data_IF_863655928450
#
_entry.id   IF_863655928450
#
_cell.length_a   1.000
_cell.length_b   1.000
_cell.length_c   1.000
_cell.angle_alpha   90.00
_cell.angle_beta   90.00
_cell.angle_gamma   90.00
#
_symmetry.space_group_name_H-M   'P 1'
#
loop_
_entity.id
_entity.type
_entity.pdbx_description
1 polymer ?
#
# COMPACT_ATOMS: atom_id res chain seq x y z
N UNK A 1 -1.37 -26.64 -8.35
CA UNK A 1 -1.31 -27.82 -9.49
C UNK A 1 -2.10 -28.48 -8.74
N UNK A 2 -3.44 -29.18 -9.96
CA UNK A 2 -4.37 -30.38 -9.58
C UNK A 2 -4.44 -31.05 -10.76
N UNK A 3 -4.51 -32.16 -10.83
CA UNK A 3 -4.85 -33.25 -12.02
C UNK A 3 -5.69 -33.96 -11.59
N UNK A 4 -6.82 -33.96 -12.58
CA UNK A 4 -8.22 -34.96 -12.12
C UNK A 4 -7.99 -36.11 -13.54
N UNK A 5 -7.56 -36.97 -13.04
CA UNK A 5 -7.81 -38.59 -13.75
C UNK A 5 -8.54 -39.12 -13.26
N UNK A 6 -9.20 -40.28 -14.59
CA UNK A 6 -10.53 -41.08 -14.29
C UNK A 6 -10.13 -42.22 -13.33
N UNK A 7 -10.68 -41.71 -12.15
CA UNK A 7 -11.42 -43.03 -10.86
C UNK A 7 -12.87 -42.61 -10.93
N UNK A 8 -13.13 -43.84 -11.37
CA UNK A 8 -14.79 -44.12 -11.64
C UNK A 8 -15.69 -43.48 -10.79
N UNK A 9 -15.60 -42.83 -10.61
CA UNK A 9 -16.94 -41.57 -9.78
C UNK A 9 -17.00 -40.52 -10.66
N UNK A 10 -18.68 -40.21 -10.72
CA UNK A 10 -19.11 -38.99 -11.25
C UNK A 10 -18.04 -37.99 -10.28
N UNK A 11 -17.58 -37.13 -10.59
CA UNK A 11 -16.82 -36.06 -9.76
C UNK A 11 -17.48 -35.17 -10.72
N UNK A 12 -18.79 -34.29 -10.57
CA UNK A 12 -18.70 -33.47 -10.56
C UNK A 12 -17.75 -32.41 -9.88
N UNK A 13 -16.73 -32.15 -11.03
CA UNK A 13 -15.83 -31.00 -10.76
C UNK A 13 -16.30 -29.55 -10.59
N UNK A 14 -17.08 -29.77 -9.28
CA UNK A 14 -17.33 -28.11 -9.39
C UNK A 14 -15.88 -27.58 -7.99
N UNK A 15 -16.04 -26.44 -9.42
CA UNK A 15 -15.25 -25.16 -8.60
C UNK A 15 -13.62 -25.61 -7.70
N UNK A 16 -12.96 -25.28 -8.48
CA UNK A 16 -11.73 -24.33 -8.34
C UNK A 16 -12.31 -23.14 -8.45
N UNK A 17 -11.90 -22.54 -7.40
CA UNK A 17 -12.25 -21.01 -6.89
C UNK A 17 -11.01 -20.30 -6.18
N UNK A 18 -10.26 -19.57 -7.19
CA UNK A 18 -9.51 -18.45 -7.30
C UNK A 18 -10.11 -16.98 -6.17
N UNK A 19 -8.93 -16.73 -5.10
CA UNK A 19 -9.04 -15.54 -4.46
C UNK A 19 -8.90 -14.40 -5.60
N UNK A 20 -8.96 -13.12 -4.98
CA UNK A 20 -8.49 -11.95 -5.58
C UNK A 20 -6.96 -11.80 -5.37
N UNK A 21 -5.97 -10.98 -6.16
CA UNK A 21 -4.76 -10.81 -5.25
C UNK A 21 -4.03 -12.68 -4.95
N UNK A 22 -4.70 -13.76 -5.22
CA UNK A 22 -3.81 -14.96 -4.99
C UNK A 22 -2.80 -15.96 -6.14
N UNK A 23 -2.16 -15.32 -7.19
CA UNK A 23 -1.30 -15.19 -8.28
C UNK A 23 -2.00 -16.54 -9.13
N UNK A 24 -1.26 -17.52 -10.25
CA UNK A 24 -1.14 -18.31 -10.59
C UNK A 24 -2.04 -19.50 -10.67
N UNK A 25 -2.50 -20.10 -11.26
CA UNK A 25 -3.56 -21.21 -10.76
C UNK A 25 -3.01 -22.11 -12.35
N UNK A 26 -3.23 -23.26 -12.24
CA UNK A 26 -2.61 -24.29 -13.28
C UNK A 26 -3.65 -25.93 -12.83
N UNK A 27 -4.89 -26.12 -13.70
CA UNK A 27 -5.76 -27.21 -13.46
C UNK A 27 -4.87 -27.87 -14.88
N UNK A 28 -5.17 -29.43 -14.73
CA UNK A 28 -5.65 -30.45 -16.18
C UNK A 28 -6.71 -31.37 -15.81
N UNK A 29 -7.68 -31.43 -16.74
CA UNK A 29 -8.84 -32.14 -17.00
C UNK A 29 -8.68 -33.05 -18.14
N UNK A 30 -9.08 -34.88 -17.92
CA UNK A 30 -8.89 -35.25 -18.83
C UNK A 30 -10.21 -36.43 -18.23
N UNK A 31 -10.79 -36.43 -19.03
CA UNK A 31 -12.65 -36.93 -18.99
C UNK A 31 -12.83 -38.18 -19.55
N UNK A 32 -12.91 -39.33 -19.52
CA UNK A 32 -13.29 -39.94 -20.18
C UNK A 32 -15.28 -40.63 -20.53
N UNK A 33 -15.87 -39.95 -19.55
CA UNK A 33 -16.98 -40.04 -20.35
C UNK A 33 -17.99 -39.39 -20.84
N UNK A 34 -18.92 -39.23 -21.53
CA UNK A 34 -20.11 -38.09 -22.07
C UNK A 34 -21.16 -37.71 -21.22
N UNK A 35 -20.48 -35.88 -20.90
CA UNK A 35 -20.19 -35.55 -19.58
C UNK A 35 -20.74 -34.09 -20.46
N UNK A 36 -21.48 -33.13 -19.49
CA UNK A 36 -21.59 -31.63 -19.49
C UNK A 36 -20.56 -31.05 -17.96
N UNK A 37 -19.66 -29.93 -18.95
CA UNK A 37 -18.61 -29.38 -17.60
C UNK A 37 -18.55 -28.21 -17.72
N UNK A 38 -19.17 -26.96 -16.69
CA UNK A 38 -19.62 -25.83 -16.47
C UNK A 38 -18.66 -25.33 -15.32
N UNK A 39 -18.13 -24.31 -15.85
CA UNK A 39 -17.47 -23.51 -14.62
C UNK A 39 -16.37 -24.19 -14.04
N UNK A 40 -15.40 -24.92 -14.76
CA UNK A 40 -14.36 -25.39 -14.17
C UNK A 40 -13.45 -24.93 -13.64
N UNK A 41 -12.62 -23.57 -13.88
CA UNK A 41 -12.29 -22.39 -13.28
C UNK A 41 -13.24 -21.19 -12.63
N UNK A 42 -13.09 -20.18 -11.62
CA UNK A 42 -14.19 -19.59 -11.06
C UNK A 42 -12.67 -18.54 -10.48
N UNK A 43 -12.01 -17.67 -10.92
CA UNK A 43 -11.29 -16.59 -10.60
C UNK A 43 -12.10 -15.40 -10.00
N UNK A 44 -10.76 -14.78 -9.24
CA UNK A 44 -11.04 -13.46 -8.80
C UNK A 44 -10.72 -12.21 -9.29
N UNK A 45 -10.45 -11.09 -8.73
CA UNK A 45 -9.96 -9.67 -9.65
C UNK A 45 -8.41 -10.10 -9.30
N UNK A 46 -7.30 -9.56 -10.67
CA UNK A 46 -6.17 -9.52 -10.17
C UNK A 46 -5.39 -10.68 -9.53
N UNK A 47 -6.07 -11.66 -9.83
CA UNK A 47 -5.52 -13.19 -9.85
C UNK A 47 -3.88 -13.63 -10.89
N UNK A 48 -3.80 -12.59 -11.68
CA UNK A 48 -2.53 -13.00 -12.19
C UNK A 48 -2.50 -14.33 -13.87
N UNK A 49 -1.39 -15.51 -13.77
CA UNK A 49 -1.46 -16.04 -14.76
C UNK A 49 -2.35 -17.51 -14.32
N UNK A 50 -3.18 -17.66 -15.43
CA UNK A 50 -4.13 -18.97 -15.45
C UNK A 50 -3.73 -20.22 -16.32
N UNK A 51 -3.69 -21.04 -16.33
CA UNK A 51 -3.53 -22.33 -17.49
C UNK A 51 -4.60 -23.36 -16.99
N UNK A 52 -5.01 -23.69 -17.78
CA UNK A 52 -6.18 -24.98 -17.80
C UNK A 52 -5.66 -25.76 -19.58
N UNK A 53 -5.20 -27.31 -19.06
CA UNK A 53 -5.11 -28.21 -20.11
C UNK A 53 -6.23 -29.06 -20.07
N UNK A 54 -7.06 -29.50 -20.86
CA UNK A 54 -8.40 -30.17 -21.20
C UNK A 54 -7.73 -31.06 -22.56
N UNK A 55 -7.97 -32.22 -22.03
CA UNK A 55 -8.55 -33.57 -22.84
C UNK A 55 -9.39 -34.39 -22.94
N UNK A 56 -10.48 -34.42 -23.60
CA UNK A 56 -11.50 -35.17 -23.67
C UNK A 56 -11.60 -36.52 -24.54
N UNK A 57 -11.72 -37.27 -24.14
CA UNK A 57 -11.89 -38.90 -24.46
C UNK A 57 -13.13 -39.41 -24.92
N UNK A 58 -14.02 -38.48 -24.71
CA UNK A 58 -15.42 -39.27 -25.29
C UNK A 58 -16.57 -37.84 -25.66
N UNK A 59 -17.43 -38.21 -26.09
CA UNK A 59 -18.70 -36.88 -27.04
C UNK A 59 -18.87 -35.98 -25.50
N UNK A 60 -18.39 -34.66 -25.27
CA UNK A 60 -18.35 -34.45 -24.21
C UNK A 60 -18.77 -32.34 -24.74
N UNK A 61 -19.28 -31.86 -23.26
CA UNK A 61 -20.01 -30.39 -24.09
C UNK A 61 -19.10 -28.94 -22.48
N UNK A 62 -18.35 -28.65 -23.34
CA UNK A 62 -17.52 -27.61 -21.71
C UNK A 62 -18.66 -26.30 -21.99
N UNK A 63 -18.73 -25.67 -20.75
CA UNK A 63 -19.62 -24.49 -21.12
C UNK A 63 -18.62 -23.52 -20.03
N UNK A 64 -18.18 -22.44 -20.23
CA UNK A 64 -17.72 -21.62 -19.28
C UNK A 64 -16.24 -22.30 -18.59
N UNK A 65 -14.87 -22.58 -19.24
CA UNK A 65 -14.72 -23.28 -18.74
C UNK A 65 -13.12 -21.85 -18.02
N UNK A 66 -13.45 -20.99 -18.02
CA UNK A 66 -12.74 -20.16 -17.06
C UNK A 66 -13.82 -19.05 -16.93
N UNK A 67 -14.36 -18.45 -15.86
CA UNK A 67 -14.41 -17.60 -15.20
C UNK A 67 -14.09 -16.69 -14.57
N UNK A 68 -13.68 -15.07 -14.97
CA UNK A 68 -12.89 -14.73 -14.49
C UNK A 68 -13.31 -13.35 -13.75
N UNK A 69 -12.43 -12.51 -12.83
CA UNK A 69 -12.95 -11.17 -12.01
C UNK A 69 -12.54 -10.12 -13.97
N UNK A 70 -12.44 -8.67 -13.25
CA UNK A 70 -11.89 -7.74 -13.41
C UNK A 70 -10.39 -7.84 -13.44
N UNK A 71 -9.16 -7.36 -14.38
CA UNK A 71 -7.85 -7.57 -14.28
C UNK A 71 -7.06 -8.77 -13.59
N UNK A 72 -7.87 -9.83 -14.56
CA UNK A 72 -6.77 -11.02 -14.33
C UNK A 72 -5.35 -11.81 -15.20
N UNK A 73 -5.08 -10.94 -15.90
CA UNK A 73 -4.09 -11.17 -16.41
C UNK A 73 -3.84 -11.92 -17.38
N UNK A 74 -3.16 -12.81 -17.76
CA UNK A 74 -2.96 -13.92 -19.32
C UNK A 74 -3.73 -14.87 -18.76
N UNK A 75 -4.17 -15.22 -19.62
CA UNK A 75 -5.14 -17.00 -19.32
C UNK A 75 -4.61 -17.66 -20.84
N UNK A 76 -4.03 -19.14 -19.89
CA UNK A 76 -3.93 -19.66 -21.21
C UNK A 76 -4.84 -21.37 -21.25
N UNK A 77 -5.10 -21.47 -22.06
CA UNK A 77 -6.12 -22.90 -22.29
C UNK A 77 -5.50 -23.82 -23.61
N UNK A 78 -5.37 -25.01 -23.28
CA UNK A 78 -4.80 -25.89 -24.22
C UNK A 78 -5.49 -27.20 -24.20
N UNK A 79 -6.39 -27.20 -25.44
CA UNK A 79 -7.34 -28.17 -25.41
C UNK A 79 -7.29 -29.33 -26.32
N UNK A 80 -7.56 -30.36 -25.80
CA UNK A 80 -7.02 -31.52 -26.84
C UNK A 80 -8.07 -32.95 -27.07
N UNK A 81 -8.97 -32.60 -27.47
CA UNK A 81 -10.37 -33.46 -27.84
C UNK A 81 -9.83 -34.53 -29.15
N UNK A 82 -10.29 -36.09 -28.89
CA UNK A 82 -9.83 -36.98 -29.60
C UNK A 82 -11.01 -37.54 -29.86
N UNK A 83 -12.22 -36.86 -29.71
CA UNK A 83 -13.95 -37.22 -29.77
C UNK A 83 -14.70 -36.11 -30.54
N UNK A 84 -15.95 -36.12 -30.76
CA UNK A 84 -16.38 -34.55 -31.36
C UNK A 84 -17.13 -33.52 -30.02
N UNK A 85 -16.74 -32.89 -29.87
CA UNK A 85 -17.05 -31.95 -28.46
C UNK A 85 -17.55 -30.45 -29.54
N UNK A 86 -18.23 -30.12 -28.12
CA UNK A 86 -18.71 -28.65 -28.08
C UNK A 86 -18.35 -27.68 -26.97
N UNK A 87 -17.72 -26.80 -27.44
CA UNK A 87 -17.06 -25.55 -26.70
C UNK A 87 -18.03 -24.11 -26.56
N UNK A 88 -18.29 -23.92 -25.46
CA UNK A 88 -18.97 -22.70 -25.83
C UNK A 88 -18.97 -22.13 -24.53
N UNK A 89 -18.63 -20.28 -24.71
CA UNK A 89 -17.85 -19.84 -23.80
C UNK A 89 -16.65 -20.19 -22.71
N UNK A 90 -15.17 -20.88 -23.92
CA UNK A 90 -13.88 -21.03 -23.17
C UNK A 90 -13.91 -20.03 -21.88
N UNK A 91 -13.66 -18.65 -22.51
CA UNK A 91 -13.56 -17.63 -21.08
C UNK A 91 -14.93 -16.47 -21.24
N UNK A 92 -15.08 -16.59 -19.85
CA UNK A 92 -15.90 -15.67 -19.31
C UNK A 92 -15.38 -14.60 -19.12
N UNK A 93 -15.01 -13.27 -19.13
CA UNK A 93 -13.90 -12.47 -18.15
C UNK A 93 -14.79 -11.20 -17.93
N UNK A 94 -14.46 -10.23 -16.81
CA UNK A 94 -14.82 -9.35 -16.66
C UNK A 94 -13.74 -8.33 -17.48
N UNK A 95 -13.95 -6.63 -17.06
CA UNK A 95 -13.48 -5.98 -17.87
C UNK A 95 -12.00 -5.83 -17.65
N UNK A 96 -11.23 -5.56 -18.36
CA UNK A 96 -9.44 -5.68 -18.36
C UNK A 96 -8.38 -6.16 -17.96
N UNK A 97 -9.30 -8.19 -18.72
CA UNK A 97 -8.69 -9.33 -18.59
C UNK A 97 -7.36 -9.16 -19.43
N UNK A 98 -6.44 -9.73 -19.01
CA UNK A 98 -4.92 -9.18 -19.91
C UNK A 98 -5.25 -10.26 -21.01
N UNK A 99 -3.59 -10.72 -22.12
CA UNK A 99 -4.08 -11.50 -22.43
C UNK A 99 -4.48 -13.15 -22.54
N UNK A 100 -5.30 -13.79 -23.38
CA UNK A 100 -5.86 -14.85 -23.41
C UNK A 100 -5.89 -15.69 -24.71
N UNK A 101 -5.07 -16.84 -24.76
CA UNK A 101 -4.61 -17.56 -25.86
C UNK A 101 -5.66 -18.86 -25.59
N UNK A 102 -6.34 -19.76 -26.52
CA UNK A 102 -6.69 -20.83 -26.76
C UNK A 102 -5.35 -21.54 -27.94
N UNK A 103 -5.14 -22.76 -27.73
CA UNK A 103 -4.49 -23.58 -28.14
C UNK A 103 -5.34 -25.15 -28.51
N UNK A 104 -5.77 -25.34 -29.64
CA UNK A 104 -6.49 -26.82 -29.56
C UNK A 104 -5.89 -27.82 -30.66
N UNK A 105 -5.62 -28.72 -29.82
CA UNK A 105 -5.58 -30.04 -30.80
C UNK A 105 -5.68 -31.50 -30.05
N UNK A 106 -5.93 -32.54 -30.61
CA UNK A 106 -5.95 -32.74 -32.17
C UNK A 106 -7.79 -32.76 -32.84
N UNK A 107 -8.04 -33.57 -33.77
CA UNK A 107 -8.78 -33.14 -35.41
C UNK A 107 -10.01 -33.83 -34.91
N UNK A 108 -10.73 -34.07 -33.53
CA UNK A 108 -12.78 -34.37 -33.81
C UNK A 108 -13.12 -33.36 -34.05
N UNK A 109 -14.56 -33.65 -34.59
CA UNK A 109 -15.37 -32.65 -35.36
C UNK A 109 -15.65 -31.51 -34.03
N UNK A 110 -15.17 -30.29 -34.26
CA UNK A 110 -15.48 -29.40 -33.00
C UNK A 110 -16.04 -28.44 -33.05
N UNK A 111 -17.28 -27.69 -32.38
CA UNK A 111 -17.92 -26.41 -32.53
C UNK A 111 -17.53 -26.09 -31.74
N UNK A 112 -17.63 -24.67 -31.69
CA UNK A 112 -17.32 -23.85 -31.22
C UNK A 112 -18.46 -22.33 -31.19
N UNK A 113 -18.52 -22.42 -30.41
CA UNK A 113 -19.61 -20.97 -30.18
C UNK A 113 -19.01 -19.62 -28.92
N UNK A 114 -19.23 -18.73 -29.44
CA UNK A 114 -18.65 -17.82 -28.42
C UNK A 114 -17.40 -17.72 -27.87
N UNK A 115 -16.25 -18.35 -28.17
CA UNK A 115 -15.21 -18.23 -27.29
C UNK A 115 -14.81 -17.53 -26.04
N UNK A 116 -15.15 -16.49 -26.11
CA UNK A 116 -15.17 -14.98 -25.49
C UNK A 116 -16.32 -14.78 -25.17
N UNK A 117 -16.74 -14.63 -24.49
CA UNK A 117 -18.08 -13.82 -23.62
C UNK A 117 -17.81 -13.18 -22.44
N UNK A 118 -17.88 -11.51 -22.58
CA UNK A 118 -17.54 -10.54 -21.18
C UNK A 118 -16.64 -9.64 -21.99
N UNK A 119 -16.46 -8.94 -21.03
CA UNK A 119 -15.36 -8.05 -21.15
C UNK A 119 -15.62 -6.29 -22.30
N UNK A 120 -15.15 -5.50 -21.69
CA UNK A 120 -15.27 -3.98 -22.63
C UNK A 120 -13.79 -3.87 -23.12
N UNK A 121 -13.43 -5.12 -23.93
CA UNK A 121 -11.67 -4.97 -24.18
C UNK A 121 -10.34 -5.17 -23.06
N UNK A 122 -9.61 -6.03 -23.41
CA UNK A 122 -8.80 -6.47 -22.51
C UNK A 122 -7.33 -7.50 -23.12
N UNK A 123 -8.08 -8.53 -24.16
CA UNK A 123 -7.54 -9.92 -24.46
C UNK A 123 -6.61 -9.62 -25.56
N UNK A 124 -5.07 -9.19 -25.64
CA UNK A 124 -4.31 -9.40 -26.51
C UNK A 124 -4.36 -10.94 -27.22
N UNK A 125 -3.74 -11.16 -28.58
CA UNK A 125 -3.98 -12.70 -28.95
C UNK A 125 -4.64 -13.82 -28.24
N UNK A 126 -6.00 -13.64 -29.03
CA UNK A 126 -6.18 -15.11 -29.72
C UNK A 126 -5.58 -15.90 -30.62
N UNK A 127 -5.28 -17.12 -30.48
CA UNK A 127 -4.52 -18.32 -31.86
C UNK A 127 -5.28 -18.94 -31.82
N UNK A 128 -6.57 -19.02 -31.74
CA UNK A 128 -6.82 -20.70 -32.34
C UNK A 128 -6.35 -20.79 -33.64
N UNK A 129 -5.81 -21.90 -33.28
CA UNK A 129 -4.75 -22.64 -34.28
C UNK A 129 -5.43 -24.13 -34.41
N UNK A 130 -6.07 -24.18 -35.61
CA UNK A 130 -6.87 -25.11 -36.15
C UNK A 130 -6.37 -26.43 -36.32
N UNK A 131 -6.54 -27.91 -36.21
CA UNK A 131 -5.82 -28.58 -37.04
C UNK A 131 -5.76 -27.87 -38.92
N UNK A 132 -6.20 -27.40 -39.02
CA UNK A 132 -6.44 -27.09 -40.69
C UNK A 132 -5.18 -25.87 -40.59
N UNK A 133 -4.59 -25.21 -39.71
CA UNK A 133 -3.39 -24.30 -39.82
C UNK A 133 -4.43 -22.98 -39.97
N UNK A 134 -5.66 -22.78 -39.82
CA UNK A 134 -6.40 -21.43 -40.05
C UNK A 134 -6.21 -20.80 -38.91
N UNK A 135 -6.28 -19.15 -38.63
CA UNK A 135 -5.61 -18.34 -37.16
C UNK A 135 -6.64 -17.72 -37.29
N UNK A 136 -7.59 -17.00 -36.31
CA UNK A 136 -8.63 -16.04 -36.69
C UNK A 136 -7.70 -14.78 -35.45
N UNK A 137 -7.87 -13.48 -35.65
CA UNK A 137 -7.26 -12.33 -34.65
C UNK A 137 -8.38 -11.72 -34.86
N UNK A 138 -8.28 -11.08 -33.79
CA UNK A 138 -9.15 -9.93 -33.02
C UNK A 138 -8.95 -8.57 -32.80
N UNK A 139 -9.28 -7.70 -32.91
CA UNK A 139 -8.80 -6.21 -32.91
C UNK A 139 -8.23 -5.69 -31.19
N UNK A 140 -6.96 -5.17 -31.11
CA UNK A 140 -6.51 -5.37 -29.90
C UNK A 140 -6.45 -3.19 -29.32
N UNK A 141 -7.70 -3.54 -28.41
CA UNK A 141 -7.03 -2.57 -27.79
C UNK A 141 -5.94 -1.66 -26.83
N UNK A 142 -5.22 -0.80 -26.72
CA UNK A 142 -4.16 -0.50 -26.11
C UNK A 142 -3.72 -0.62 -24.67
N UNK A 143 -2.74 -1.29 -24.29
CA UNK A 143 -2.27 -1.75 -23.00
C UNK A 143 -2.64 -0.29 -22.04
N UNK A 144 -3.35 -1.26 -20.69
CA UNK A 144 -3.93 -0.05 -20.01
C UNK A 144 -2.63 -0.45 -18.59
N UNK A 145 -2.25 0.82 -18.27
CA UNK A 145 -1.06 0.76 -17.20
C UNK A 145 -1.47 0.19 -16.47
N UNK A 146 -1.10 -0.25 -15.11
CA UNK A 146 -0.93 -0.39 -13.68
C UNK A 146 -1.83 0.47 -12.89
N UNK A 147 -2.86 0.55 -12.04
CA UNK A 147 -3.52 1.00 -11.84
C UNK A 147 -3.11 1.94 -10.56
N UNK A 148 -2.74 3.20 -10.68
CA UNK A 148 -1.45 4.68 -10.34
C UNK A 148 0.14 4.29 -10.14
N UNK A 149 0.87 4.43 -10.56
CA UNK A 149 2.23 3.92 -10.55
C UNK A 149 2.66 5.38 -9.56
N UNK A 150 2.55 5.00 -8.40
CA UNK A 150 3.09 5.77 -7.25
C UNK A 150 4.93 5.80 -7.20
N UNK A 151 5.46 6.70 -7.55
CA UNK A 151 7.09 7.46 -7.84
C UNK A 151 7.93 7.30 -6.45
N UNK A 152 7.01 7.89 -5.75
CA UNK A 152 7.55 8.89 -3.97
C UNK A 152 6.58 8.95 -3.47
N UNK A 153 7.20 8.82 -2.02
CA UNK A 153 5.97 9.19 -0.76
C UNK A 153 7.19 9.75 0.15
N UNK A 154 7.22 10.68 0.93
CA UNK A 154 8.44 11.50 1.64
C UNK A 154 7.46 11.85 3.00
N UNK A 155 8.00 12.12 3.98
CA UNK A 155 7.67 12.60 5.27
C UNK A 155 9.16 13.53 5.62
N UNK A 156 8.94 14.62 5.81
CA UNK A 156 10.17 15.37 6.55
C UNK A 156 9.34 16.49 7.78
N UNK A 157 10.17 17.15 8.45
CA UNK A 157 10.03 17.97 9.68
C UNK A 157 10.41 18.97 9.34
N UNK A 158 9.79 20.14 9.18
CA UNK A 158 9.95 21.52 9.05
C UNK A 158 10.16 22.17 10.13
N UNK A 159 10.96 23.37 9.97
CA UNK A 159 11.33 24.48 11.62
C UNK A 159 10.51 24.59 12.36
N UNK A 160 9.38 24.01 11.78
CA UNK A 160 7.68 24.30 12.70
C UNK A 160 7.28 23.46 13.83
N UNK A 161 8.08 22.63 13.61
CA UNK A 161 7.77 21.04 14.56
C UNK A 161 6.38 20.56 13.53
N UNK A 162 6.02 20.56 12.28
CA UNK A 162 4.74 20.41 11.09
C UNK A 162 5.61 19.15 10.28
N UNK A 163 5.07 18.23 10.32
CA UNK A 163 5.39 17.09 8.88
C UNK A 163 5.12 17.71 7.60
N UNK A 164 6.16 17.75 6.72
CA UNK A 164 5.78 18.14 5.05
C UNK A 164 5.63 16.49 4.29
N UNK A 165 4.63 16.08 3.65
CA UNK A 165 4.24 15.17 3.24
C UNK A 165 4.17 15.79 1.60
N UNK A 166 5.19 14.82 1.21
CA UNK A 166 5.08 14.71 -0.49
C UNK A 166 4.73 13.84 -1.02
N UNK A 167 4.11 13.57 -2.58
CA UNK A 167 4.66 12.32 -3.36
C UNK A 167 4.30 13.10 -5.05
N UNK A 168 4.45 11.47 -5.65
CA UNK A 168 4.63 11.92 -6.80
C UNK A 168 4.18 10.52 -7.48
N UNK A 169 2.69 10.51 -8.82
CA UNK A 169 2.94 9.32 -9.29
C UNK A 169 3.57 9.82 -10.86
N UNK A 170 3.84 8.59 -11.47
CA UNK A 170 3.99 8.76 -12.88
C UNK A 170 2.78 8.89 -13.53
N UNK A 171 1.83 7.97 -13.27
CA UNK A 171 -0.01 7.78 -14.39
C UNK A 171 -0.82 7.42 -13.23
N UNK A 172 -1.89 8.32 -13.32
CA UNK A 172 -3.23 7.86 -12.13
C UNK A 172 -4.42 7.62 -13.45
N UNK A 173 -4.87 6.33 -13.31
CA UNK A 173 -6.06 5.94 -13.75
C UNK A 173 -7.10 5.45 -12.66
N UNK A 174 -8.54 6.34 -13.03
CA UNK A 174 -9.50 6.03 -11.98
C UNK A 174 -9.46 6.83 -10.58
N UNK A 175 -8.22 7.68 -10.00
CA UNK A 175 -7.80 8.24 -9.21
C UNK A 175 -9.03 9.49 -8.80
N UNK A 176 -9.69 8.56 -7.64
CA UNK A 176 -10.59 9.76 -7.33
C UNK A 176 -9.64 10.70 -6.06
N UNK A 177 -9.25 10.23 -5.20
CA UNK A 177 -8.32 10.84 -4.02
C UNK A 177 -7.46 10.28 -3.30
N UNK A 178 -5.81 11.14 -2.59
CA UNK A 178 -5.70 10.43 -1.82
C UNK A 178 -5.93 10.85 -0.15
N UNK A 179 -5.87 9.65 0.45
CA UNK A 179 -6.17 9.60 1.80
C UNK A 179 -5.46 9.45 2.31
N UNK A 180 -4.60 10.54 3.35
CA UNK A 180 -3.39 10.80 4.27
C UNK A 180 -3.68 10.28 5.10
N UNK A 181 -3.05 9.11 5.98
CA UNK A 181 -3.60 8.82 7.19
C UNK A 181 -1.88 8.30 8.05
N UNK A 182 -1.97 8.77 9.96
CA UNK A 182 -1.18 8.80 10.34
C UNK A 182 -1.48 7.90 11.61
N UNK A 183 -0.79 7.38 11.61
CA UNK A 183 -0.16 6.07 13.79
C UNK A 183 0.33 6.62 14.50
N UNK A 184 0.44 5.91 15.80
CA UNK A 184 1.43 5.93 16.46
C UNK A 184 2.17 4.70 16.66
N UNK A 185 0.99 3.54 16.54
CA UNK A 185 1.09 2.12 16.99
C UNK A 185 1.26 1.41 15.68
N UNK A 186 1.54 1.85 14.17
CA UNK A 186 1.65 0.69 13.30
C UNK A 186 0.21 0.28 12.98
N UNK A 187 -0.63 0.17 13.67
CA UNK A 187 -2.18 -0.21 13.68
C UNK A 187 -3.28 0.29 13.61
N UNK A 188 -3.32 1.36 14.11
CA UNK A 188 -4.49 2.36 14.31
C UNK A 188 -4.08 3.40 13.75
N UNK A 189 -5.05 3.55 12.04
CA UNK A 189 -4.73 4.86 11.71
C UNK A 189 -5.80 5.53 11.55
N UNK A 190 -5.07 7.13 11.90
CA UNK A 190 -6.31 7.82 11.69
C UNK A 190 -5.61 8.65 10.35
N UNK A 191 -7.15 9.03 9.22
CA UNK A 191 -7.40 9.81 8.16
C UNK A 191 -7.14 11.86 8.77
N UNK A 192 -6.00 11.77 8.67
CA UNK A 192 -5.86 13.51 8.74
C UNK A 192 -6.02 14.61 7.71
N UNK A 193 -6.05 13.77 6.06
CA UNK A 193 -6.42 14.55 5.44
C UNK A 193 -7.06 14.52 3.97
N UNK A 194 -7.29 14.94 2.57
CA UNK A 194 -7.67 14.13 1.82
C UNK A 194 -7.13 15.02 0.55
N UNK A 195 -6.62 14.14 -0.79
CA UNK A 195 -6.32 15.36 -1.79
C UNK A 195 -6.75 14.91 -2.93
N UNK A 196 -7.50 15.42 -3.45
CA UNK A 196 -8.08 15.03 -4.94
C UNK A 196 -7.35 14.67 -5.84
N UNK A 197 -7.07 13.43 -6.70
CA UNK A 197 -6.35 12.73 -7.54
C UNK A 197 -6.49 13.32 -8.78
N UNK A 198 -6.01 13.15 -10.14
CA UNK A 198 -5.93 13.80 -11.07
C UNK A 198 -7.07 13.06 -12.27
N UNK A 199 -7.76 11.54 -11.19
CA UNK A 199 -8.66 11.22 -11.85
C UNK A 199 -8.23 10.20 -12.74
N UNK A 200 -7.35 10.96 -14.35
CA UNK A 200 -7.16 10.52 -15.23
C UNK A 200 -5.81 10.81 -15.63
N UNK A 201 -4.47 10.37 -15.53
CA UNK A 201 -3.01 11.14 -15.85
C UNK A 201 -2.25 10.38 -16.79
N UNK A 202 -1.64 10.75 -17.59
CA UNK A 202 -0.65 9.84 -17.68
C UNK A 202 1.01 10.57 -18.06
N UNK A 203 0.98 11.66 -16.95
CA UNK A 203 2.17 12.88 -16.62
C UNK A 203 2.61 12.76 -15.22
N UNK A 204 3.54 13.31 -14.78
CA UNK A 204 3.91 13.58 -13.05
C UNK A 204 2.93 14.33 -12.77
N UNK A 205 2.26 13.47 -11.78
CA UNK A 205 1.48 15.02 -10.73
C UNK A 205 1.91 14.91 -9.37
N UNK A 206 2.47 15.83 -9.09
CA UNK A 206 2.75 16.22 -7.61
C UNK A 206 1.90 16.80 -6.39
N UNK A 207 2.30 16.53 -5.46
CA UNK A 207 1.30 16.51 -4.32
C UNK A 207 1.60 16.92 -2.97
N UNK A 208 1.39 17.67 -1.91
CA UNK A 208 1.64 17.82 -0.93
C UNK A 208 0.33 18.01 0.24
N UNK A 209 0.93 18.02 1.61
CA UNK A 209 0.14 18.20 2.81
C UNK A 209 1.45 18.32 3.82
N UNK A 210 0.66 19.14 4.43
CA UNK A 210 1.16 19.87 5.81
C UNK A 210 0.52 19.14 6.85
N UNK A 211 1.56 18.31 7.92
CA UNK A 211 0.37 18.14 9.50
C UNK A 211 0.71 18.81 9.95
N UNK A 212 0.45 20.15 10.57
CA UNK A 212 0.16 20.56 11.83
C UNK A 212 0.39 20.02 13.30
N UNK A 213 -0.25 19.09 13.59
CA UNK A 213 -0.52 18.73 14.59
C UNK A 213 0.14 16.75 14.80
N UNK A 214 1.62 16.90 14.14
CA UNK A 214 2.15 15.46 14.21
C UNK A 214 2.31 15.38 16.12
N UNK A 215 2.57 13.59 16.45
CA UNK A 215 2.31 13.14 17.49
C UNK A 215 4.14 13.65 18.11
N UNK A 216 3.95 14.04 19.34
CA UNK A 216 5.33 14.17 20.06
C UNK A 216 6.05 12.58 19.84
N UNK A 217 6.63 12.36 19.67
CA UNK A 217 7.73 10.80 19.61
C UNK A 217 7.58 10.55 18.03
N UNK A 218 7.30 9.26 18.34
CA UNK A 218 7.76 8.29 16.58
C UNK A 218 5.65 8.69 16.08
N UNK A 219 5.72 9.04 15.01
CA UNK A 219 4.65 9.08 13.92
C UNK A 219 4.83 8.59 12.62
N UNK A 220 4.09 7.61 12.41
CA UNK A 220 4.33 7.21 11.32
C UNK A 220 2.78 7.52 9.51
N UNK A 221 3.52 7.50 8.70
CA UNK A 221 2.44 8.18 7.83
C UNK A 221 2.42 7.19 6.27
N UNK A 222 0.91 6.95 5.69
CA UNK A 222 0.73 6.24 4.66
C UNK A 222 -0.21 7.16 3.84
N UNK A 223 -0.08 6.48 2.83
CA UNK A 223 -1.57 7.48 1.98
C UNK A 223 -2.26 5.70 1.30
N UNK A 224 -3.35 6.43 1.74
CA UNK A 224 -4.80 5.27 0.75
C UNK A 224 -5.10 5.96 -0.50
N UNK A 225 -4.41 5.33 -1.17
CA UNK A 225 -4.65 6.11 -3.03
C UNK A 225 -6.52 5.26 -3.13
N UNK A 226 -7.36 5.94 -3.30
CA UNK A 226 -9.02 5.66 -3.77
C UNK A 226 -9.58 5.73 -4.87
N UNK A 227 -9.76 4.64 -5.58
CA UNK A 227 -10.71 4.95 -6.98
C UNK A 227 -12.25 5.28 -6.83
N UNK A 228 -12.74 5.82 -7.78
CA UNK A 228 -13.91 6.08 -7.77
C UNK A 228 -14.53 4.68 -7.60
N UNK A 229 -14.67 3.84 -7.79
CA UNK A 229 -15.29 2.74 -7.55
C UNK A 229 -14.95 2.54 -5.91
N UNK A 230 -14.23 2.61 -5.47
CA UNK A 230 -13.66 2.58 -3.97
C UNK A 230 -12.58 1.49 -3.62
N UNK A 231 -11.90 1.01 -4.75
CA UNK A 231 -10.99 0.25 -4.54
C UNK A 231 -9.84 1.14 -4.09
N UNK A 232 -8.70 0.50 -3.30
CA UNK A 232 -8.10 1.53 -2.81
C UNK A 232 -6.46 0.36 -2.30
N UNK A 233 -5.59 1.44 -2.54
CA UNK A 233 -4.15 0.68 -2.43
C UNK A 233 -3.60 1.70 -1.47
N UNK A 234 -2.29 1.00 -0.65
CA UNK A 234 -1.29 1.90 0.57
C UNK A 234 0.32 2.12 -0.28
N UNK A 235 0.26 3.15 0.32
CA UNK A 235 1.78 3.24 -0.04
C UNK A 235 2.57 2.44 0.98
N UNK A 236 4.22 2.69 0.66
CA UNK A 236 4.80 2.13 2.08
C UNK A 236 4.56 3.17 3.15
N UNK A 237 5.11 2.63 4.09
CA UNK A 237 5.52 3.36 5.50
C UNK A 237 6.58 4.83 5.35
N UNK A 238 6.01 5.84 6.33
CA UNK A 238 6.88 6.76 6.43
C UNK A 238 7.14 7.14 7.64
N UNK A 239 8.39 7.54 8.48
CA UNK A 239 8.24 7.55 9.90
C UNK A 239 9.18 8.73 10.13
N UNK A 240 8.42 9.70 11.11
CA UNK A 240 9.20 10.59 11.55
C UNK A 240 8.90 10.95 12.97
N UNK A 241 10.11 11.31 13.65
CA UNK A 241 10.47 10.96 15.20
C UNK A 241 10.28 12.67 15.38
N UNK A 242 9.55 13.32 16.35
CA UNK A 242 9.87 14.49 16.88
C UNK A 242 9.63 14.16 18.86
N UNK A 243 10.94 14.85 18.96
CA UNK A 243 11.61 14.54 20.13
C UNK A 243 10.85 15.54 21.10
N UNK A 244 10.56 15.31 21.80
CA UNK A 244 9.91 16.63 23.45
C UNK A 244 10.97 16.33 24.19
N UNK A 245 11.18 17.89 23.83
CA UNK A 245 12.08 18.51 25.35
C UNK A 245 11.29 19.68 26.19
N UNK A 246 11.30 19.00 27.63
CA UNK A 246 10.70 19.43 28.63
C UNK A 246 11.16 19.98 29.74
N UNK A 247 11.37 20.77 30.38
CA UNK A 247 11.56 21.41 31.91
C UNK A 247 10.42 20.76 32.40
N UNK A 248 10.56 19.13 33.15
CA UNK A 248 9.25 18.96 34.35
C UNK A 248 9.09 20.00 35.64
N UNK A 249 10.22 20.07 36.04
CA UNK A 249 10.17 21.05 37.45
C UNK A 249 11.74 21.89 37.80
N UNK A 250 11.69 22.80 38.31
CA UNK A 250 12.48 23.43 39.27
C UNK A 250 12.87 24.02 40.38
N UNK A 251 13.60 23.40 41.09
CA UNK A 251 13.85 23.17 42.68
C UNK A 251 14.52 23.08 43.56
N UNK A 252 15.26 24.26 44.29
CA UNK A 252 13.90 24.40 45.10
C UNK A 252 13.81 26.33 44.67
N UNK A 253 12.51 26.34 44.52
CA UNK A 253 12.30 27.73 43.84
C UNK A 253 11.13 28.53 45.10
N UNK A 254 11.69 29.37 45.90
CA UNK A 254 12.57 29.98 45.27
C UNK A 254 14.13 29.27 46.18
N UNK A 255 15.14 29.61 45.30
CA UNK A 255 16.35 29.62 45.49
C UNK A 255 16.74 29.98 46.58
N UNK A 256 17.42 29.87 47.49
CA UNK A 256 17.76 30.44 48.48
C UNK A 256 19.19 30.38 48.90
N UNK A 257 19.95 29.08 48.35
CA UNK A 257 21.29 28.49 48.63
C UNK A 257 22.15 28.80 47.39
N UNK A 258 22.06 29.71 46.31
CA UNK A 258 22.94 29.70 45.08
C UNK A 258 22.50 28.71 44.23
N UNK A 259 21.93 27.21 44.63
CA UNK A 259 21.41 26.43 43.49
C UNK A 259 20.49 25.79 42.95
N UNK A 260 19.84 25.57 42.25
CA UNK A 260 18.70 25.15 41.71
C UNK A 260 19.10 23.41 40.80
N UNK A 261 18.16 22.66 41.05
CA UNK A 261 18.00 21.36 40.28
C UNK A 261 17.23 21.67 39.41
N UNK A 262 17.02 21.23 38.26
CA UNK A 262 15.91 21.06 37.14
C UNK A 262 15.61 19.85 36.59
N UNK A 263 14.97 19.10 36.55
CA UNK A 263 14.46 18.06 36.01
C UNK A 263 13.70 18.20 34.67
N UNK A 264 14.48 17.45 33.63
CA UNK A 264 14.70 17.63 32.45
C UNK A 264 14.41 16.33 31.67
N UNK A 265 13.48 16.15 30.79
CA UNK A 265 13.68 15.05 29.72
C UNK A 265 13.84 15.29 28.39
N UNK A 266 14.31 14.75 27.77
CA UNK A 266 14.70 14.91 26.28
C UNK A 266 14.31 13.61 25.37
N UNK A 267 13.53 13.36 24.49
CA UNK A 267 12.94 11.98 23.99
C UNK A 267 14.36 11.45 23.16
N UNK A 268 14.65 12.69 22.23
CA UNK A 268 15.77 12.74 21.09
C UNK A 268 17.06 12.62 22.33
N UNK A 269 17.43 13.75 23.16
CA UNK A 269 18.79 13.46 23.89
C UNK A 269 19.83 14.66 22.84
N UNK A 270 20.86 14.21 23.27
CA UNK A 270 22.08 15.03 22.42
C UNK A 270 22.66 16.37 22.97
N UNK A 271 23.23 17.00 22.02
CA UNK A 271 23.73 18.57 23.12
C UNK A 271 22.82 19.34 23.32
N UNK A 272 22.26 19.78 24.82
CA UNK A 272 21.67 21.02 24.63
C UNK A 272 22.40 22.63 25.33
N UNK A 273 21.82 23.45 25.10
CA UNK A 273 21.98 24.97 25.25
C UNK A 273 20.96 24.82 26.52
N UNK A 274 21.85 25.45 27.60
CA UNK A 274 20.98 25.50 29.11
C UNK A 274 21.30 26.90 29.01
N UNK A 275 20.15 28.11 29.05
CA UNK A 275 20.23 29.40 29.13
C UNK A 275 19.50 29.99 30.34
N UNK A 276 19.94 31.13 30.93
CA UNK A 276 18.86 31.86 31.89
C UNK A 276 19.11 33.16 31.89
N UNK A 277 17.67 33.59 31.58
CA UNK A 277 17.46 35.29 31.76
C UNK A 277 17.04 35.74 32.40
N UNK A 278 17.44 37.18 32.74
CA UNK A 278 16.30 38.11 33.98
C UNK A 278 14.95 38.46 32.99
N UNK A 279 13.92 39.12 33.67
CA UNK A 279 13.02 39.40 33.45
C UNK A 279 12.41 40.61 32.24
N UNK A 280 14.10 41.32 32.48
CA UNK A 280 14.19 42.00 31.20
C UNK A 280 14.64 41.64 29.44
N UNK A 281 14.63 40.04 29.68
CA UNK A 281 15.76 38.90 28.68
C UNK A 281 16.92 39.22 28.84
N UNK A 282 17.83 39.60 29.14
CA UNK A 282 19.19 39.69 29.60
C UNK A 282 19.77 38.27 29.76
N UNK A 283 20.53 37.49 29.17
CA UNK A 283 21.47 36.73 29.30
C UNK A 283 22.37 36.46 30.71
N UNK A 284 21.79 35.89 31.74
CA UNK A 284 22.73 35.98 32.96
C UNK A 284 23.59 34.72 32.81
N UNK A 285 23.18 33.62 32.34
CA UNK A 285 23.55 32.16 32.22
C UNK A 285 23.94 31.81 31.01
N UNK A 286 25.01 30.71 30.14
CA UNK A 286 24.87 30.31 29.28
C UNK A 286 25.19 28.80 29.84
N UNK A 287 25.28 27.61 29.20
CA UNK A 287 25.98 26.05 29.31
C UNK A 287 25.45 25.70 28.44
N UNK A 288 26.40 24.40 27.94
CA UNK A 288 26.43 23.58 26.84
C UNK A 288 25.83 21.94 28.21
N UNK A 289 25.53 20.93 27.82
CA UNK A 289 25.05 19.93 28.51
C UNK A 289 24.41 18.98 27.97
N UNK A 290 24.83 17.64 27.60
CA UNK A 290 24.60 16.21 26.97
C UNK A 290 23.96 15.73 27.80
N UNK A 291 22.42 15.32 26.88
CA UNK A 291 21.80 14.28 27.58
C UNK A 291 21.19 12.94 26.87
N UNK A 292 21.35 12.15 27.27
CA UNK A 292 20.95 10.62 26.86
C UNK A 292 19.23 11.09 26.35
N UNK A 293 19.08 10.62 25.33
CA UNK A 293 17.37 10.15 24.48
C UNK A 293 17.14 9.42 25.38
N UNK A 294 15.65 9.73 25.81
CA UNK A 294 14.19 8.51 26.13
C UNK A 294 14.67 9.04 27.89
N UNK A 295 15.61 9.55 28.71
CA UNK A 295 15.67 9.74 29.81
C UNK A 295 15.50 11.11 30.57
N UNK A 296 14.28 11.05 31.44
CA UNK A 296 14.08 11.97 32.57
C UNK A 296 15.54 11.96 33.18
N UNK A 297 16.42 13.26 33.44
CA UNK A 297 17.34 13.69 34.15
C UNK A 297 17.26 14.94 35.33
N UNK A 298 17.90 14.60 36.51
CA UNK A 298 18.04 16.08 37.19
C UNK A 298 19.32 16.17 37.12
N UNK A 299 19.84 17.71 36.74
CA UNK A 299 20.72 18.60 36.56
C UNK A 299 20.97 19.28 37.83
N UNK A 300 22.10 20.00 37.67
CA UNK A 300 22.21 21.20 38.79
C UNK A 300 22.71 22.44 38.22
N UNK A 301 22.23 23.41 38.45
CA UNK A 301 22.43 24.87 37.66
C UNK A 301 23.06 25.49 39.05
N UNK A 302 23.94 26.24 39.35
CA UNK A 302 24.45 27.15 40.08
C UNK A 302 24.69 28.40 39.85
N UNK A 303 23.66 28.89 40.69
CA UNK A 303 22.87 30.31 40.64
C UNK A 303 23.37 31.56 41.76
N UNK A 304 24.95 31.12 42.28
CA UNK A 304 25.54 31.67 43.04
C UNK A 304 25.79 33.16 42.38
N UNK A 305 26.23 33.29 41.53
CA UNK A 305 26.47 34.82 40.83
C UNK A 305 24.91 35.68 40.38
N UNK A 306 24.24 35.03 40.25
CA UNK A 306 22.58 35.93 40.25
C UNK A 306 22.13 36.68 41.36
N UNK A 307 21.90 37.72 41.09
CA UNK A 307 21.43 38.64 41.95
C UNK A 307 19.45 37.97 42.43
N UNK A 308 19.45 38.25 43.72
CA UNK A 308 18.01 37.75 43.61
C UNK A 308 16.93 38.35 42.83
N UNK A 309 16.00 37.53 42.26
CA UNK A 309 15.13 38.31 41.11
C UNK A 309 14.22 36.82 40.58
N UNK A 310 13.76 37.03 39.66
CA UNK A 310 12.74 36.31 38.87
C UNK A 310 13.53 36.10 37.33
N UNK A 311 13.64 34.90 37.28
CA UNK A 311 14.58 34.37 35.77
C UNK A 311 13.72 33.32 35.04
N UNK A 312 14.11 33.72 33.83
CA UNK A 312 13.50 32.23 32.72
C UNK A 312 14.45 31.43 32.65
N UNK A 313 14.72 29.87 32.99
CA UNK A 313 15.66 28.72 32.71
C UNK A 313 14.88 28.70 31.36
N UNK A 314 16.11 28.34 30.00
CA UNK A 314 15.29 27.91 28.74
C UNK A 314 16.57 26.76 28.19
N UNK A 315 16.12 26.00 27.69
CA UNK A 315 16.37 24.41 27.42
C UNK A 315 16.28 24.27 25.74
N UNK A 316 17.64 24.45 25.25
CA UNK A 316 17.19 24.26 23.23
C UNK A 316 18.12 23.01 22.82
N UNK A 317 17.99 22.27 22.19
CA UNK A 317 18.18 21.04 21.19
C UNK A 317 18.92 21.40 20.52
N UNK A 318 19.89 21.40 19.78
CA UNK A 318 20.38 22.07 18.30
C UNK A 318 19.66 21.62 17.54
N UNK A 319 18.60 21.23 17.10
CA UNK A 319 17.59 20.94 16.00
C UNK A 319 16.47 21.70 16.48
N UNK A 320 16.23 22.87 17.31
CA UNK A 320 15.48 23.94 17.44
C UNK A 320 14.20 23.62 18.16
N UNK A 321 14.03 22.66 19.03
CA UNK A 321 12.86 21.98 20.24
C UNK A 321 13.69 22.76 21.20
N UNK A 322 12.91 23.70 21.99
CA UNK A 322 12.94 24.75 22.80
C UNK A 322 11.62 24.50 24.29
N UNK A 323 12.39 24.30 25.34
CA UNK A 323 11.44 24.17 26.15
C UNK A 323 11.92 26.12 27.66
N UNK A 324 10.79 26.24 28.18
CA UNK A 324 11.56 27.39 29.40
C UNK A 324 10.70 27.06 30.27
N UNK A 325 11.02 27.84 32.09
CA UNK A 325 10.35 27.47 32.83
C UNK A 325 10.88 28.61 33.79
N UNK A 326 9.96 29.27 34.92
CA UNK A 326 10.33 30.46 35.53
C UNK A 326 10.73 29.96 36.86
N UNK A 327 11.63 30.75 37.69
CA UNK A 327 11.70 30.26 38.72
C UNK A 327 12.42 31.37 39.32
N UNK A 328 12.69 31.47 41.10
CA UNK A 328 13.01 32.63 41.94
C UNK A 328 14.30 32.21 42.49
N UNK A 329 15.20 33.44 42.71
CA UNK A 329 16.28 33.70 43.64
C UNK A 329 16.14 34.57 44.59
N UNK A 330 16.22 34.32 45.94
CA UNK A 330 16.16 35.14 47.32
C UNK A 330 17.38 35.55 47.70
#
# INVERSE_FOLDING_TARGET
MLSIGCLGVDLFAQNLAGGSYDGGNMAQVSPCAATVYTNIYIGGSYDGDNMAQVSPCAATVYTNIFTGGSYDGENMAQVSPCAPTVYTNIYTGGSYDGENMVQVSPCAPTVYTNLFKGGTCGGSFVSVTTCTGETWTYPTCATIPLPVELLSFTASLTDKETVLLEWTTSTEINNDYFAIEKTKDGIHYEEIGRINGAGNSNKNEYYSMLDESPYPGQSYYRLRQVDFNGAFTYSPIREIYIGTLEIISIYPNPSTDGSIQYIVTSEAGGELTVKVYDVLGREALSKTETLQGGVTTTKKLSTATLSSGSYLLWIINGNLEKTQKQFVIE
#
